data_IF_449811489834
#
_entry.id   IF_449811489834
#
_cell.length_a   1.000
_cell.length_b   1.000
_cell.length_c   1.000
_cell.angle_alpha   90.00
_cell.angle_beta   90.00
_cell.angle_gamma   90.00
#
_symmetry.space_group_name_H-M   'P 1'
#
loop_
_entity.id
_entity.type
_entity.pdbx_description
1 polymer ?
#
# COMPACT_ATOMS: atom_id res chain seq x y z
N UNK A 1 -1.00 -40.49 -36.13
CA UNK A 1 -0.98 -40.03 -34.93
C UNK A 1 0.13 -39.10 -34.74
N UNK A 2 0.11 -37.29 -34.21
CA UNK A 2 0.64 -36.54 -34.02
C UNK A 2 0.24 -35.09 -33.98
N UNK A 3 -1.53 -35.35 -33.25
CA UNK A 3 -2.06 -33.95 -32.50
C UNK A 3 -2.09 -34.17 -30.96
N UNK A 4 -1.38 -35.24 -30.31
CA UNK A 4 -1.55 -34.71 -29.34
C UNK A 4 -0.46 -33.78 -28.13
N UNK A 5 0.85 -33.66 -29.03
CA UNK A 5 1.87 -32.65 -28.48
C UNK A 5 1.21 -31.34 -28.83
N UNK A 6 0.96 -30.86 -29.86
CA UNK A 6 0.78 -29.58 -29.91
C UNK A 6 -0.16 -28.73 -29.26
N UNK A 7 -1.71 -29.83 -29.02
CA UNK A 7 -2.14 -29.48 -27.64
C UNK A 7 -1.58 -29.57 -26.57
N UNK A 8 -0.62 -30.58 -25.83
CA UNK A 8 -0.22 -30.51 -24.80
C UNK A 8 0.70 -28.98 -24.63
N UNK A 9 1.41 -28.69 -24.98
CA UNK A 9 2.11 -27.51 -25.45
C UNK A 9 1.41 -26.36 -25.47
N UNK A 10 0.37 -25.99 -26.07
CA UNK A 10 -0.28 -24.84 -26.35
C UNK A 10 -1.00 -24.57 -24.52
N UNK A 11 -1.82 -25.47 -23.95
CA UNK A 11 -1.89 -25.66 -22.63
C UNK A 11 -1.12 -24.86 -21.85
N UNK A 12 0.10 -25.28 -21.69
CA UNK A 12 1.35 -24.92 -21.06
C UNK A 12 1.47 -23.49 -21.21
N UNK A 13 1.45 -23.07 -22.68
CA UNK A 13 1.84 -21.41 -22.78
C UNK A 13 0.25 -20.82 -22.18
N UNK A 14 -0.60 -21.25 -22.45
CA UNK A 14 -1.61 -20.71 -21.56
C UNK A 14 -1.73 -20.28 -20.55
N UNK A 15 -1.41 -21.50 -19.22
CA UNK A 15 -1.14 -21.29 -17.83
C UNK A 15 0.00 -20.80 -17.43
N UNK A 16 1.06 -19.94 -18.18
CA UNK A 16 1.95 -18.74 -17.85
C UNK A 16 1.42 -17.39 -18.13
N UNK A 17 0.10 -17.56 -18.89
CA UNK A 17 0.06 -16.18 -19.27
C UNK A 17 -1.06 -15.45 -17.60
N UNK A 18 -1.46 -16.56 -17.48
CA UNK A 18 -2.74 -16.01 -16.47
C UNK A 18 -1.86 -16.56 -15.11
N UNK A 19 -0.61 -17.19 -14.68
CA UNK A 19 -0.28 -17.56 -13.50
C UNK A 19 -0.16 -16.48 -12.30
N UNK A 20 0.15 -14.85 -12.90
CA UNK A 20 0.74 -13.94 -12.14
C UNK A 20 0.63 -12.90 -12.69
N UNK A 21 -0.42 -11.93 -12.02
CA UNK A 21 -0.62 -10.46 -12.67
C UNK A 21 0.33 -9.63 -11.28
N UNK A 22 1.79 -9.35 -11.54
CA UNK A 22 2.39 -8.68 -10.59
C UNK A 22 1.59 -7.25 -10.94
N UNK A 23 1.85 -6.01 -9.20
CA UNK A 23 0.80 -5.23 -9.33
C UNK A 23 1.86 -4.29 -10.74
N UNK A 24 1.19 -3.33 -11.04
CA UNK A 24 1.93 -2.76 -11.97
C UNK A 24 2.84 -1.62 -10.87
N UNK A 25 3.97 -1.05 -10.95
CA UNK A 25 4.17 -0.06 -10.41
C UNK A 25 4.20 1.66 -10.68
N UNK A 26 3.76 1.27 -12.12
CA UNK A 26 3.64 2.86 -12.48
C UNK A 26 2.85 3.85 -12.04
N UNK A 27 2.71 5.34 -11.90
CA UNK A 27 1.81 5.97 -11.39
C UNK A 27 1.43 6.00 -9.93
N UNK A 28 2.68 5.12 -9.03
CA UNK A 28 2.39 5.67 -7.67
C UNK A 28 4.10 5.96 -7.04
N UNK A 29 5.01 6.14 -8.13
CA UNK A 29 6.41 6.33 -7.85
C UNK A 29 6.47 8.17 -6.89
N UNK A 30 5.20 8.72 -6.94
CA UNK A 30 5.45 9.70 -5.84
C UNK A 30 4.63 10.15 -4.92
N UNK A 31 4.13 8.95 -4.38
CA UNK A 31 3.69 8.38 -2.77
C UNK A 31 4.59 8.94 -2.46
N UNK A 32 4.65 9.06 -0.86
CA UNK A 32 5.99 9.32 -0.20
C UNK A 32 5.31 8.73 1.54
N UNK A 33 5.98 8.43 2.43
CA UNK A 33 5.39 8.24 3.94
C UNK A 33 5.94 9.93 4.72
N UNK A 34 4.70 10.63 4.81
CA UNK A 34 4.93 11.99 5.12
C UNK A 34 4.76 12.33 6.99
N UNK A 35 3.78 11.33 7.40
CA UNK A 35 3.91 11.58 9.11
C UNK A 35 3.38 9.99 9.50
N UNK A 36 4.33 9.27 10.42
CA UNK A 36 3.54 8.14 11.52
C UNK A 36 3.36 8.63 13.15
N UNK A 37 2.68 8.15 13.67
CA UNK A 37 2.54 8.07 14.87
C UNK A 37 2.11 7.25 15.71
N UNK A 38 2.71 6.63 17.03
CA UNK A 38 2.18 5.38 17.64
C UNK A 38 1.79 5.67 19.24
N UNK A 39 0.95 5.54 20.02
CA UNK A 39 0.54 6.06 21.50
C UNK A 39 1.75 4.83 21.65
N UNK A 40 2.16 4.69 23.26
CA UNK A 40 2.91 4.02 24.00
C UNK A 40 2.27 2.56 23.44
N UNK A 41 1.35 1.92 23.55
CA UNK A 41 0.49 0.55 23.76
C UNK A 41 0.24 0.07 21.87
N UNK A 42 0.54 1.40 21.12
CA UNK A 42 0.09 0.68 19.45
C UNK A 42 -1.01 0.66 19.16
N UNK A 43 -1.83 0.98 20.01
CA UNK A 43 -3.79 0.63 20.06
C UNK A 43 -3.90 1.78 19.02
N UNK A 44 -3.33 3.01 19.00
CA UNK A 44 -4.08 3.97 18.50
C UNK A 44 -2.42 4.82 17.90
N UNK A 45 -2.53 4.27 15.83
CA UNK A 45 -1.23 4.03 15.12
C UNK A 45 -2.14 5.20 13.75
N UNK A 46 -1.14 5.39 13.47
CA UNK A 46 -1.21 6.23 12.30
C UNK A 46 -0.17 6.58 11.19
N UNK A 47 -0.39 5.99 10.17
CA UNK A 47 0.48 6.02 8.90
C UNK A 47 0.11 7.36 7.78
N UNK A 48 0.32 8.28 7.46
CA UNK A 48 -0.07 9.40 6.84
C UNK A 48 0.49 9.16 5.55
N UNK A 49 0.55 9.16 4.31
CA UNK A 49 0.98 8.98 3.14
C UNK A 49 0.59 10.04 2.42
N UNK A 50 1.48 10.63 1.04
CA UNK A 50 0.67 11.76 0.22
C UNK A 50 1.75 11.73 -1.05
N UNK A 51 1.24 12.40 -2.11
CA UNK A 51 1.82 12.86 -3.18
C UNK A 51 2.61 13.74 -3.22
N UNK A 52 4.01 13.56 -3.51
CA UNK A 52 4.59 15.07 -3.16
C UNK A 52 4.37 15.39 -4.94
N UNK A 53 5.50 16.62 -5.23
CA UNK A 53 6.22 17.18 -6.22
C UNK A 53 5.13 17.45 -7.49
N UNK A 54 3.28 17.94 -6.91
CA UNK A 54 2.95 18.25 -8.09
C UNK A 54 1.67 17.51 -8.92
N UNK A 55 1.68 16.44 -8.93
CA UNK A 55 1.19 15.41 -9.64
C UNK A 55 -0.36 15.08 -9.44
N UNK A 56 -0.92 14.98 -10.47
CA UNK A 56 -2.60 15.09 -10.60
C UNK A 56 -2.77 13.81 -11.25
N UNK A 57 -1.64 12.38 -11.53
CA UNK A 57 -2.53 11.32 -12.34
C UNK A 57 -1.89 9.91 -11.94
N UNK A 58 -1.03 9.91 -10.57
CA UNK A 58 -0.96 9.00 -9.59
C UNK A 58 -1.97 8.04 -8.99
N UNK A 59 -2.30 7.84 -9.66
CA UNK A 59 -3.81 7.11 -9.30
C UNK A 59 -4.02 5.42 -9.01
N UNK A 60 -2.46 4.78 -9.71
CA UNK A 60 -2.52 3.03 -9.52
C UNK A 60 -2.24 1.92 -8.37
N UNK A 61 -3.01 3.12 -7.41
CA UNK A 61 -2.68 2.58 -6.11
C UNK A 61 -2.79 0.58 -5.47
N UNK A 62 -4.00 0.14 -6.64
CA UNK A 62 -4.21 -1.08 -6.55
C UNK A 62 -3.03 -2.31 -6.41
N UNK A 63 -3.20 -2.94 -4.90
CA UNK A 63 -2.21 -3.99 -5.11
C UNK A 63 -1.04 -3.51 -4.54
N UNK A 64 -0.89 -2.09 -4.63
CA UNK A 64 0.62 -1.61 -3.90
C UNK A 64 0.17 -1.78 -2.57
N UNK A 65 1.64 -1.84 -1.88
CA UNK A 65 1.96 -2.57 -0.19
C UNK A 65 2.55 -1.11 0.26
N UNK A 66 1.73 -0.90 1.72
CA UNK A 66 2.57 -0.26 2.54
C UNK A 66 2.64 -1.15 3.57
N UNK A 67 4.10 -1.37 3.95
CA UNK A 67 5.02 -2.27 4.97
C UNK A 67 5.68 -1.82 5.82
N UNK A 68 5.28 -2.55 7.18
CA UNK A 68 6.21 -2.12 8.46
C UNK A 68 7.00 -3.31 8.46
N UNK A 69 8.11 -3.43 9.18
CA UNK A 69 8.80 -4.88 9.76
C UNK A 69 8.02 -6.14 9.73
N UNK A 70 7.03 -6.01 10.13
CA UNK A 70 5.93 -6.87 10.88
C UNK A 70 4.56 -7.00 9.53
N UNK A 71 4.08 -6.36 9.43
CA UNK A 71 2.90 -6.07 8.80
C UNK A 71 2.99 -5.51 7.16
N UNK A 72 1.66 -5.57 6.65
CA UNK A 72 1.84 -5.20 5.24
C UNK A 72 0.24 -4.93 5.28
N UNK A 73 -0.14 -4.08 4.30
CA UNK A 73 -1.81 -3.25 3.82
C UNK A 73 -0.93 -3.27 2.52
N UNK A 74 -2.22 -4.27 1.89
CA UNK A 74 -2.47 -3.57 0.13
C UNK A 74 -3.60 -2.62 -0.54
N UNK A 75 -3.36 -1.73 -0.85
CA UNK A 75 -4.28 -1.14 -1.26
C UNK A 75 -5.40 -1.97 -2.07
N UNK A 76 -6.56 -1.53 -1.80
CA UNK A 76 -7.83 -2.97 -2.26
C UNK A 76 -8.10 -1.58 -3.62
N UNK A 77 -8.05 -0.79 -4.06
CA UNK A 77 -8.20 0.30 -5.13
C UNK A 77 -7.21 1.03 -5.71
N UNK A 78 -7.50 1.66 -6.81
CA UNK A 78 -6.87 2.97 -7.31
C UNK A 78 -7.82 3.91 -6.78
N UNK A 79 -6.31 5.30 -6.27
CA UNK A 79 -6.92 6.61 -5.71
C UNK A 79 -8.03 6.93 -6.97
N UNK A 80 -9.16 7.38 -6.24
CA UNK A 80 -9.93 8.55 -7.03
C UNK A 80 -9.53 9.89 -7.11
N UNK A 81 -9.90 10.82 -8.71
CA UNK A 81 -10.06 12.14 -8.76
C UNK A 81 -8.52 12.37 -9.12
N UNK A 82 -7.97 13.92 -8.65
CA UNK A 82 -6.54 14.26 -9.01
C UNK A 82 -5.86 13.53 -7.91
N UNK A 83 -4.70 13.47 -8.41
CA UNK A 83 -3.86 13.08 -7.34
C UNK A 83 -2.85 14.65 -6.69
N UNK A 84 -3.39 15.98 -6.95
CA UNK A 84 -2.46 16.64 -6.90
C UNK A 84 -2.44 17.17 -5.10
N UNK A 85 -1.49 17.15 -4.59
CA UNK A 85 -1.58 17.36 -3.14
C UNK A 85 -2.30 16.55 -2.24
N UNK A 86 -2.65 14.96 -2.72
CA UNK A 86 -3.26 14.02 -2.31
C UNK A 86 -2.69 13.59 -1.18
N UNK A 87 -3.37 13.56 0.15
CA UNK A 87 -3.18 12.79 1.29
C UNK A 87 -3.59 11.70 0.93
N UNK A 88 -3.37 10.37 1.81
CA UNK A 88 -4.04 9.40 2.23
C UNK A 88 -3.54 8.89 3.99
N UNK A 89 -4.78 8.42 4.81
CA UNK A 89 -4.58 8.90 5.92
C UNK A 89 -4.99 6.61 6.36
N UNK A 90 -3.96 5.75 6.64
CA UNK A 90 -4.21 4.70 7.36
C UNK A 90 -4.17 4.83 8.86
N UNK A 91 -5.20 4.35 9.28
CA UNK A 91 -5.02 4.42 11.18
C UNK A 91 -5.74 3.37 12.18
N UNK A 92 -5.66 2.63 12.80
CA UNK A 92 -6.27 2.22 13.68
C UNK A 92 -7.67 2.29 14.16
N UNK A 93 -8.08 1.05 14.43
CA UNK A 93 -9.62 1.29 14.61
C UNK A 93 -10.13 2.56 16.14
N UNK A 94 -9.22 2.64 16.94
CA UNK A 94 -8.82 3.71 18.43
C UNK A 94 -8.68 4.60 18.15
N UNK A 95 -8.16 5.22 16.86
CA UNK A 95 -7.76 6.42 16.35
C UNK A 95 -9.07 6.85 15.49
N UNK A 96 -10.03 6.24 15.36
CA UNK A 96 -11.10 7.11 14.73
C UNK A 96 -12.34 7.38 16.06
N UNK A 97 -12.08 6.58 17.13
CA UNK A 97 -12.27 7.34 18.58
C UNK A 97 -12.13 8.64 19.18
N UNK A 98 -10.87 9.08 19.08
CA UNK A 98 -10.17 10.32 19.63
C UNK A 98 -11.18 11.65 18.82
N UNK A 99 -11.50 12.44 20.00
CA UNK A 99 -12.18 13.86 19.92
C UNK A 99 -10.89 14.56 18.73
N UNK A 100 -12.02 14.78 17.60
CA UNK A 100 -11.59 15.81 16.60
C UNK A 100 -10.27 15.19 15.45
N UNK A 101 -10.40 13.73 15.53
CA UNK A 101 -9.53 13.36 14.43
C UNK A 101 -10.25 12.98 13.54
N UNK A 102 -9.22 13.22 12.06
CA UNK A 102 -9.75 12.51 10.76
C UNK A 102 -10.17 11.54 10.61
N UNK A 103 -11.23 11.25 10.13
CA UNK A 103 -11.61 9.88 9.14
C UNK A 103 -10.30 9.48 8.80
N UNK A 104 -9.92 8.09 8.65
CA UNK A 104 -8.72 7.44 8.22
C UNK A 104 -9.63 6.72 6.63
N UNK A 105 -8.90 7.35 5.85
CA UNK A 105 -9.30 6.79 4.16
C UNK A 105 -8.93 4.99 4.41
N UNK A 106 -7.90 4.23 5.16
CA UNK A 106 -7.58 3.28 5.86
C UNK A 106 -7.92 2.20 6.99
N UNK A 107 -8.02 1.56 7.24
CA UNK A 107 -8.34 0.97 8.89
C UNK A 107 -7.07 0.09 8.51
N UNK A 108 -6.15 -0.20 9.76
CA UNK A 108 -5.06 -0.99 10.07
C UNK A 108 -5.07 -1.50 11.46
N UNK A 109 -4.34 -2.41 11.70
CA UNK A 109 -5.14 -3.84 12.60
C UNK A 109 -3.65 -2.37 13.57
N UNK A 110 -3.93 -2.77 15.19
CA UNK A 110 -3.02 -2.29 16.41
C UNK A 110 -2.16 -3.32 16.26
N UNK A 111 -0.94 -2.12 16.35
CA UNK A 111 0.58 -3.09 16.45
C UNK A 111 1.12 -2.93 14.82
N UNK A 112 0.51 -2.48 14.17
CA UNK A 112 0.69 -2.30 12.74
C UNK A 112 2.31 -2.10 12.62
N UNK A 113 2.68 -0.92 13.16
CA UNK A 113 4.32 -0.85 13.67
C UNK A 113 4.89 -0.66 14.81
N UNK A 114 6.53 -1.32 14.78
CA UNK A 114 6.71 -0.67 16.44
C UNK A 114 6.41 0.38 17.25
N UNK A 115 6.88 0.47 18.25
CA UNK A 115 6.66 1.79 19.01
C UNK A 115 7.74 2.08 19.23
N UNK A 116 9.16 1.57 19.12
CA UNK A 116 10.31 1.80 19.18
C UNK A 116 11.28 2.02 18.19
N UNK A 117 11.34 0.91 17.48
CA UNK A 117 12.00 1.47 16.51
C UNK A 117 11.49 0.03 14.84
N UNK A 118 10.68 0.94 13.60
CA UNK A 118 11.07 -0.07 12.74
C UNK A 118 11.10 1.01 11.26
N UNK A 119 10.67 0.01 10.07
CA UNK A 119 10.87 0.72 8.66
C UNK A 119 9.45 0.55 7.93
N UNK A 120 9.18 1.70 7.63
CA UNK A 120 7.61 1.96 6.80
C UNK A 120 8.27 2.19 5.37
N UNK A 121 7.64 1.42 4.54
CA UNK A 121 8.20 1.48 3.22
C UNK A 121 6.70 1.38 2.30
N UNK A 122 6.35 2.50 1.62
CA UNK A 122 5.59 2.69 0.79
C UNK A 122 5.65 1.84 -1.11
N UNK A 123 5.87 0.81 -1.21
CA UNK A 123 5.73 -0.09 -2.36
C UNK A 123 7.90 -0.05 -2.27
N UNK A 124 8.30 0.28 -3.58
CA UNK A 124 9.61 0.35 -3.67
C UNK A 124 10.07 1.47 -3.51
N UNK A 125 9.35 2.60 -3.41
CA UNK A 125 9.29 3.78 -3.69
C UNK A 125 10.16 5.15 -2.71
N UNK A 126 9.20 4.67 -1.50
CA UNK A 126 9.57 5.86 -0.31
C UNK A 126 10.05 4.59 0.75
N UNK A 127 10.93 5.24 1.64
CA UNK A 127 10.99 4.48 3.02
C UNK A 127 11.64 5.73 4.17
N UNK A 128 10.36 5.16 5.28
CA UNK A 128 10.71 6.14 6.79
C UNK A 128 11.12 5.12 7.64
N UNK A 129 12.54 5.69 8.19
CA UNK A 129 13.09 4.54 9.15
C UNK A 129 13.22 5.58 10.42
N UNK A 130 12.54 4.86 11.62
CA UNK A 130 12.78 5.70 12.90
C UNK A 130 13.27 4.49 13.80
N UNK A 131 13.76 4.80 14.76
CA UNK A 131 14.22 4.37 16.29
C UNK A 131 14.25 4.96 17.71
#
# INVERSE_FOLDING_TARGET
MRPLHLVSRALACLVVLFGGAVPALCGVHLWRVKEIFSNPGGTIQFVEIATCCGSTTEVFLSGQALSSNSHSFTFPANASGSTLNKHLLLATSAFTTLPGAPTPDYIIPDNFFSTTADTISFSVYDTLVFA
#
